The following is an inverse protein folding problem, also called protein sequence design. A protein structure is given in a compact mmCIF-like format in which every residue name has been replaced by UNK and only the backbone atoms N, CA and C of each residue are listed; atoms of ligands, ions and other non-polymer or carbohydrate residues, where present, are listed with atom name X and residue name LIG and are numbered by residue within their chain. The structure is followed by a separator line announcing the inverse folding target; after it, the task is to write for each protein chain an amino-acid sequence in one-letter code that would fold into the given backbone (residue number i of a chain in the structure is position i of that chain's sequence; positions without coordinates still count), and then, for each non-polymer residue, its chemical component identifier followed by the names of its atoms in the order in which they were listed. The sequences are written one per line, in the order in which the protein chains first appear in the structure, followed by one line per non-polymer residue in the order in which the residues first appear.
data_IF_903343189476
#
_entry.id   IF_903343189476
#
_cell.length_a   1.000
_cell.length_b   1.000
_cell.length_c   1.000
_cell.angle_alpha   90.00
_cell.angle_beta   90.00
_cell.angle_gamma   90.00
#
_symmetry.space_group_name_H-M   'P 1'
#
loop_
_entity.id
_entity.type
_entity.pdbx_description
1 polymer ?
#
# COMPACT_ATOMS: atom_id res chain seq x y z
N UNK A 1 -24.78 22.37 -3.86
CA UNK A 1 -23.81 21.30 -4.54
C UNK A 1 -22.82 20.20 -4.24
N UNK A 2 -23.14 19.07 -4.45
CA UNK A 2 -22.16 17.98 -3.78
C UNK A 2 -20.52 18.27 -4.15
N UNK A 3 -19.56 18.49 -3.95
CA UNK A 3 -18.32 18.38 -4.13
C UNK A 3 -18.01 17.23 -4.49
N UNK A 4 -17.55 17.50 -5.50
CA UNK A 4 -17.06 16.06 -6.65
C UNK A 4 -15.92 15.19 -6.39
N UNK A 5 -15.06 16.40 -5.46
CA UNK A 5 -13.58 15.73 -5.12
C UNK A 5 -13.39 16.35 -3.64
N UNK A 6 -12.88 14.99 -3.14
CA UNK A 6 -12.14 14.95 -1.64
C UNK A 6 -10.78 15.37 -2.01
N UNK A 7 -10.10 16.34 -0.99
CA UNK A 7 -8.95 16.91 -1.33
C UNK A 7 -8.23 16.95 0.03
N UNK A 8 -7.14 16.28 0.67
CA UNK A 8 -6.60 16.18 1.73
C UNK A 8 -5.22 17.11 1.62
N UNK A 9 -5.04 17.75 2.50
CA UNK A 9 -3.84 18.69 2.99
C UNK A 9 -2.50 17.58 3.21
N UNK A 10 -1.57 18.58 2.72
CA UNK A 10 -0.56 17.29 3.74
C UNK A 10 -0.06 16.85 4.70
N UNK A 11 -0.35 17.70 5.31
CA UNK A 11 -0.55 17.33 6.88
C UNK A 11 -1.61 15.98 7.47
N UNK A 12 -2.02 15.70 6.30
CA UNK A 12 -3.58 14.74 6.85
C UNK A 12 -2.85 13.40 5.96
N UNK A 13 -1.15 13.65 5.38
CA UNK A 13 -0.48 11.96 4.41
C UNK A 13 -0.56 11.46 5.92
N UNK A 14 -0.81 9.83 6.03
CA UNK A 14 -0.23 9.13 6.51
C UNK A 14 1.01 8.77 6.67
N UNK A 15 2.01 8.47 7.89
CA UNK A 15 3.19 9.08 7.88
C UNK A 15 3.55 7.34 8.34
N UNK A 16 2.96 6.17 8.07
CA UNK A 16 3.23 5.08 8.20
C UNK A 16 2.93 4.15 7.03
N UNK A 17 3.56 3.13 6.64
CA UNK A 17 2.62 2.50 5.93
C UNK A 17 1.90 1.03 6.36
N UNK A 18 1.19 0.17 5.73
CA UNK A 18 0.37 -1.04 6.60
C UNK A 18 0.58 -1.58 5.97
N UNK A 19 1.47 -2.92 6.78
CA UNK A 19 1.52 -4.44 6.45
C UNK A 19 0.49 -5.06 6.83
N UNK A 20 -0.51 -5.73 5.56
CA UNK A 20 -1.70 -6.95 5.55
C UNK A 20 -1.36 -8.11 6.28
N UNK A 21 0.41 -8.63 6.32
CA UNK A 21 0.60 -9.31 6.59
C UNK A 21 0.27 -10.42 7.83
N UNK A 22 0.38 -9.79 8.75
CA UNK A 22 -0.43 -9.95 10.06
C UNK A 22 -1.54 -10.53 10.19
N UNK A 23 -2.61 -10.11 9.79
CA UNK A 23 -4.09 -10.08 9.76
C UNK A 23 -4.69 -10.47 9.04
N UNK A 24 -3.84 -11.32 8.36
CA UNK A 24 -3.87 -12.85 7.47
C UNK A 24 -4.62 -13.95 8.15
N UNK A 25 -5.62 -14.86 7.72
CA UNK A 25 -5.98 -15.73 8.61
C UNK A 25 -5.14 -16.73 8.36
N UNK A 26 -4.34 -16.96 7.43
CA UNK A 26 -3.54 -18.09 6.95
C UNK A 26 -2.24 -16.97 6.64
N UNK A 27 -0.97 -17.65 6.90
CA UNK A 27 -0.05 -17.10 6.25
C UNK A 27 0.39 -17.04 5.46
N UNK A 28 1.08 -16.49 4.20
CA UNK A 28 1.70 -16.53 2.92
C UNK A 28 3.10 -17.36 3.00
N UNK A 29 2.63 -18.38 2.28
CA UNK A 29 3.49 -19.41 1.77
C UNK A 29 4.94 -18.80 1.21
N UNK A 30 6.43 -18.98 2.06
CA UNK A 30 7.45 -18.28 1.57
C UNK A 30 7.25 -18.37 0.23
N UNK A 31 8.09 -17.44 -0.82
CA UNK A 31 8.45 -17.70 -1.98
C UNK A 31 9.89 -18.88 -1.52
N UNK A 32 9.51 -19.68 -3.52
CA UNK A 32 10.55 -20.65 -3.14
C UNK A 32 11.50 -20.66 -4.40
N UNK A 33 12.77 -21.01 -4.14
CA UNK A 33 14.19 -20.74 -4.65
C UNK A 33 14.06 -21.65 -6.11
N UNK A 34 13.92 -21.40 -7.17
CA UNK A 34 13.71 -21.68 -8.57
C UNK A 34 14.42 -23.12 -8.91
N UNK A 35 16.03 -23.31 -8.23
CA UNK A 35 16.59 -24.46 -8.59
C UNK A 35 16.16 -25.04 -7.88
N UNK A 36 16.33 -24.91 -6.33
CA UNK A 36 16.25 -25.64 -5.24
C UNK A 36 15.03 -26.28 -4.67
N UNK A 37 13.47 -25.65 -5.28
CA UNK A 37 11.98 -25.45 -4.42
C UNK A 37 11.78 -25.29 -3.23
N UNK A 38 13.01 -25.30 -2.45
CA UNK A 38 12.93 -25.12 -1.37
C UNK A 38 12.75 -23.60 -0.96
N UNK A 39 12.04 -22.97 0.66
CA UNK A 39 11.62 -21.89 0.80
C UNK A 39 13.44 -20.87 0.47
N UNK A 40 12.92 -19.85 0.14
CA UNK A 40 13.88 -18.80 -0.14
C UNK A 40 14.52 -18.14 1.42
N UNK A 41 15.61 -17.83 1.44
CA UNK A 41 16.01 -17.37 2.61
C UNK A 41 15.98 -15.47 2.30
N UNK A 42 16.76 -14.50 2.89
CA UNK A 42 17.18 -13.16 2.80
C UNK A 42 18.59 -12.99 2.32
N UNK A 43 19.58 -14.42 2.30
CA UNK A 43 20.27 -14.36 1.56
C UNK A 43 20.49 -14.77 0.14
N UNK A 44 19.58 -15.38 -0.59
CA UNK A 44 19.07 -15.76 -1.60
C UNK A 44 18.58 -14.36 -2.76
N UNK A 45 17.70 -13.61 -1.59
CA UNK A 45 17.54 -12.31 -2.30
C UNK A 45 18.62 -11.01 -2.53
N UNK A 46 19.30 -11.13 -1.24
CA UNK A 46 20.42 -9.91 -1.70
C UNK A 46 21.18 -9.36 -2.85
N UNK A 47 21.37 -10.21 -3.82
CA UNK A 47 22.24 -10.35 -4.90
C UNK A 47 20.87 -9.26 -6.11
N UNK A 48 19.75 -9.65 -5.54
CA UNK A 48 18.59 -8.88 -6.29
C UNK A 48 18.12 -7.70 -5.68
N UNK A 49 17.81 -7.41 -4.53
CA UNK A 49 17.00 -6.79 -4.03
C UNK A 49 18.16 -5.51 -2.82
N UNK A 50 17.71 -4.78 -2.61
CA UNK A 50 18.29 -3.90 -1.08
C UNK A 50 17.89 -4.69 -0.18
N UNK A 51 18.88 -4.18 0.86
CA UNK A 51 18.79 -5.11 2.33
C UNK A 51 17.45 -4.16 3.22
N UNK A 52 17.14 -3.04 2.91
CA UNK A 52 16.03 -2.17 3.31
C UNK A 52 14.65 -3.36 2.56
N UNK A 53 14.92 -3.57 1.40
CA UNK A 53 13.48 -4.03 0.81
C UNK A 53 13.20 -5.82 1.34
N UNK A 54 14.65 -6.02 1.55
CA UNK A 54 14.51 -7.84 2.45
C UNK A 54 14.11 -7.29 3.41
N UNK A 55 14.05 -6.90 4.08
CA UNK A 55 13.77 -6.64 5.67
C UNK A 55 12.53 -6.39 5.54
N UNK A 56 11.74 -5.46 5.21
CA UNK A 56 10.45 -5.15 4.86
C UNK A 56 9.53 -6.46 4.40
N UNK A 57 10.11 -6.95 3.63
CA UNK A 57 9.69 -8.59 3.15
C UNK A 57 9.32 -9.36 4.30
N UNK A 58 10.01 -9.66 5.57
CA UNK A 58 10.53 -10.78 6.11
C UNK A 58 9.63 -9.36 7.09
N UNK A 59 9.34 -8.40 7.72
CA UNK A 59 8.96 -7.82 8.49
C UNK A 59 7.35 -8.34 8.81
N UNK A 60 6.93 -8.42 10.34
CA UNK A 60 5.84 -8.67 10.63
C UNK A 60 4.74 -7.85 11.35
N UNK A 61 5.78 -6.57 11.46
CA UNK A 61 5.16 -5.59 11.95
C UNK A 61 3.73 -4.73 11.20
N UNK A 62 2.58 -4.89 12.04
CA UNK A 62 1.50 -4.24 10.98
C UNK A 62 1.77 -2.50 10.36
N UNK A 63 2.75 -1.71 11.00
CA UNK A 63 2.51 -0.41 10.50
C UNK A 63 4.69 -0.12 10.34
N UNK A 64 4.80 0.73 9.29
CA UNK A 64 6.12 0.49 9.29
C UNK A 64 6.32 1.95 8.92
N UNK A 65 7.45 3.13 9.33
CA UNK A 65 6.98 4.27 9.46
C UNK A 65 7.87 4.47 8.40
N UNK A 66 7.46 5.02 7.52
CA UNK A 66 7.59 6.05 5.96
C UNK A 66 9.01 7.13 6.40
N UNK A 67 10.22 6.80 5.36
CA UNK A 67 11.34 7.55 5.69
C UNK A 67 10.94 8.82 5.15
N UNK A 68 11.86 9.87 5.90
CA UNK A 68 11.63 11.28 5.92
C UNK A 68 12.06 11.74 4.32
N UNK A 69 13.02 11.02 4.13
CA UNK A 69 13.53 11.10 2.85
C UNK A 69 12.31 10.75 1.56
N UNK A 70 11.54 9.82 1.84
CA UNK A 70 10.29 9.13 0.84
C UNK A 70 9.33 10.12 0.78
N UNK A 71 8.62 10.41 2.62
CA UNK A 71 7.56 11.66 2.29
C UNK A 71 7.98 12.44 1.91
N UNK A 72 9.28 13.11 1.60
CA UNK A 72 9.32 14.37 1.05
C UNK A 72 9.09 14.19 -0.60
N UNK A 73 9.72 13.09 -1.05
CA UNK A 73 9.10 12.34 -2.39
C UNK A 73 8.10 12.26 -2.73
N UNK A 74 6.99 11.76 -1.83
CA UNK A 74 5.66 11.29 -1.94
C UNK A 74 4.52 12.82 -2.15
N UNK A 75 5.05 14.13 -1.48
CA UNK A 75 4.56 15.06 -1.20
C UNK A 75 4.55 15.69 -2.86
N UNK A 76 4.80 15.13 -3.59
CA UNK A 76 5.41 16.15 -4.78
C UNK A 76 3.81 15.70 -5.37
N UNK A 77 3.16 14.48 -5.23
CA UNK A 77 2.22 14.27 -5.88
C UNK A 77 0.91 13.75 -5.39
N UNK A 78 1.17 13.48 -3.93
CA UNK A 78 0.45 13.10 -2.97
C UNK A 78 -0.06 14.16 -2.18
N UNK A 79 -1.02 14.22 -1.31
CA UNK A 79 -2.20 12.63 -1.64
C UNK A 79 -2.78 13.10 -2.69
N UNK A 80 -3.27 12.32 -3.55
CA UNK A 80 -4.15 11.85 -4.67
C UNK A 80 -5.78 12.35 -4.09
N UNK A 81 -5.85 12.70 -4.74
CA UNK A 81 -7.90 13.72 -4.76
C UNK A 81 -9.24 12.15 -5.02
N UNK A 82 -9.85 12.20 -3.78
CA UNK A 82 -10.79 10.99 -4.17
C UNK A 82 -11.90 11.67 -4.91
N UNK A 83 -12.08 11.36 -6.02
CA UNK A 83 -13.49 11.90 -7.12
C UNK A 83 -14.68 10.92 -7.14
N UNK A 84 -15.87 11.76 -6.55
CA UNK A 84 -17.00 11.05 -6.96
C UNK A 84 -17.42 11.30 -8.15
N UNK A 85 -17.85 9.94 -8.55
CA UNK A 85 -18.13 9.58 -10.13
C UNK A 85 -19.82 9.94 -10.20
N UNK A 86 -20.03 11.51 -10.20
CA UNK A 86 -21.55 11.39 -10.31
C UNK A 86 -22.15 11.22 -11.41
N UNK A 87 -21.75 11.60 -12.73
CA UNK A 87 -21.79 11.28 -13.97
C UNK A 87 -22.41 9.75 -14.12
N UNK A 88 -21.05 8.91 -13.95
CA UNK A 88 -21.66 7.25 -14.15
C UNK A 88 -22.76 6.36 -13.44
N UNK A 89 -22.63 7.50 -11.88
CA UNK A 89 -23.83 7.22 -10.92
C UNK A 89 -25.52 7.18 -11.55
N UNK A 90 -25.54 8.51 -12.15
CA UNK A 90 -27.00 9.24 -13.18
C UNK A 90 -26.99 8.13 -14.21
N UNK A 91 -25.79 7.97 -14.58
CA UNK A 91 -26.03 6.61 -16.16
C UNK A 91 -26.30 5.23 -16.13
N UNK A 92 -25.90 4.80 -14.97
CA UNK A 92 -26.30 3.54 -14.36
C UNK A 92 -27.64 3.33 -13.71
N UNK A 93 -28.62 4.53 -13.16
CA UNK A 93 -29.62 4.81 -12.42
C UNK A 93 -29.42 4.11 -11.61
N UNK A 94 -28.47 3.76 -10.67
CA UNK A 94 -28.64 2.91 -9.28
C UNK A 94 -28.65 3.70 -8.10
N UNK A 95 -29.23 2.64 -7.26
CA UNK A 95 -29.59 3.18 -5.49
C UNK A 95 -28.55 2.46 -4.65
N UNK A 96 -27.48 3.56 -4.85
CA UNK A 96 -26.41 3.22 -4.26
C UNK A 96 -25.78 4.27 -3.09
N UNK A 97 -26.88 5.18 -2.87
CA UNK A 97 -26.74 5.82 -2.16
C UNK A 97 -27.34 5.74 -0.40
N UNK A 98 -27.54 4.38 -0.12
CA UNK A 98 -28.09 4.59 1.26
C UNK A 98 -26.50 3.59 1.37
N UNK A 99 -25.92 4.53 2.18
CA UNK A 99 -24.60 3.72 3.51
C UNK A 99 -24.39 4.97 4.34
#
# INVERSE_FOLDING_TARGET
MTDRKILLGEKDLPQKWYNIAPDLKTPLSPPLHPATHKPLGPEDLAPIFPMALIAQEMCRDPWIDIPNEIMDILKMWRPTPLVRALSLEKALKNRTENF
#
